data_IF_348870689826
#
_entry.id   IF_348870689826
#
_cell.length_a   1.000
_cell.length_b   1.000
_cell.length_c   1.000
_cell.angle_alpha   90.00
_cell.angle_beta   90.00
_cell.angle_gamma   90.00
#
_symmetry.space_group_name_H-M   'P 1'
#
loop_
_entity.id
_entity.type
_entity.pdbx_description
1 polymer ?
#
# COMPACT_ATOMS: atom_id res chain seq x y z
N UNK A 1 17.10 11.00 7.88
CA UNK A 1 16.50 11.12 6.96
C UNK A 1 15.28 11.38 7.24
N UNK A 2 14.41 12.55 6.88
CA UNK A 2 13.06 12.52 7.32
C UNK A 2 11.77 11.95 6.78
N UNK A 3 11.14 11.56 7.69
CA UNK A 3 10.23 10.62 7.44
C UNK A 3 9.38 10.69 5.86
N UNK A 4 9.16 12.03 6.35
CA UNK A 4 8.43 12.11 5.11
C UNK A 4 9.05 12.77 3.51
N UNK A 5 10.06 12.45 3.38
CA UNK A 5 10.75 12.47 2.44
C UNK A 5 10.85 11.02 1.88
N UNK A 6 10.83 10.06 2.59
CA UNK A 6 10.75 8.56 2.66
C UNK A 6 9.40 8.15 2.55
N UNK A 7 8.55 8.98 2.61
CA UNK A 7 7.11 8.24 1.94
C UNK A 7 6.73 8.92 0.91
N UNK A 8 7.45 10.32 0.43
CA UNK A 8 6.75 11.09 -1.15
C UNK A 8 7.66 10.01 -1.94
N UNK A 9 9.06 9.78 -2.03
CA UNK A 9 9.80 8.88 -3.06
C UNK A 9 9.10 7.86 -2.70
N UNK A 10 8.36 7.17 -2.38
CA UNK A 10 7.44 5.99 -2.03
C UNK A 10 6.31 5.81 -3.06
N UNK A 11 5.58 6.43 -3.00
CA UNK A 11 4.42 6.81 -3.85
C UNK A 11 4.80 7.78 -5.24
N UNK A 12 5.94 8.52 -5.47
CA UNK A 12 6.52 9.30 -6.43
C UNK A 12 6.73 7.51 -7.38
N UNK A 13 7.44 6.81 -6.35
CA UNK A 13 7.47 5.54 -7.19
C UNK A 13 6.51 4.58 -7.99
N UNK A 14 5.28 4.53 -7.09
CA UNK A 14 4.33 4.20 -7.60
C UNK A 14 3.58 4.36 -8.80
N UNK A 15 4.08 5.29 -10.11
CA UNK A 15 4.07 5.88 -11.02
C UNK A 15 2.74 5.43 -11.41
N UNK A 16 1.67 6.22 -10.63
CA UNK A 16 0.45 6.17 -10.58
C UNK A 16 -0.03 7.75 -11.46
N UNK A 17 0.74 7.96 -13.08
CA UNK A 17 1.14 9.02 -13.89
C UNK A 17 0.32 8.69 -14.95
N UNK A 18 0.08 7.66 -15.18
CA UNK A 18 -0.37 7.15 -16.60
C UNK A 18 -1.07 5.70 -17.27
N UNK A 19 -2.06 5.29 -16.22
CA UNK A 19 -2.57 4.07 -15.92
C UNK A 19 -4.04 4.71 -15.83
N UNK A 20 -5.45 3.73 -16.37
CA UNK A 20 -6.84 3.92 -15.63
C UNK A 20 -7.10 3.95 -14.05
N UNK A 21 -6.01 3.49 -13.55
CA UNK A 21 -5.82 3.53 -11.98
C UNK A 21 -6.44 4.66 -11.70
N UNK A 22 -6.11 5.62 -12.16
CA UNK A 22 -6.12 7.04 -11.42
C UNK A 22 -7.45 7.50 -11.11
N UNK A 23 -8.29 6.85 -11.94
CA UNK A 23 -9.85 6.73 -11.49
C UNK A 23 -9.88 6.19 -10.14
N UNK A 24 -9.54 5.19 -10.09
CA UNK A 24 -9.98 4.21 -8.99
C UNK A 24 -9.02 5.01 -7.74
N UNK A 25 -7.86 5.26 -7.84
CA UNK A 25 -6.84 5.89 -6.75
C UNK A 25 -6.23 7.34 -7.05
N UNK A 26 -7.28 8.47 -7.04
CA UNK A 26 -6.85 9.55 -7.45
C UNK A 26 -6.42 10.23 -6.12
N UNK A 27 -5.24 10.99 -6.65
CA UNK A 27 -4.00 11.59 -5.61
C UNK A 27 -4.24 12.27 -4.40
N UNK A 28 -5.48 12.98 -4.09
CA UNK A 28 -6.24 13.05 -3.00
C UNK A 28 -6.16 11.97 -2.38
N UNK A 29 -6.62 10.70 -2.43
CA UNK A 29 -6.73 9.89 -1.89
C UNK A 29 -5.57 9.22 -1.37
N UNK A 30 -4.31 9.28 -2.49
CA UNK A 30 -3.04 8.55 -2.52
C UNK A 30 -2.67 9.12 -1.33
N UNK A 31 -2.53 10.52 -1.20
CA UNK A 31 -1.80 11.56 -0.17
C UNK A 31 -2.97 11.30 1.02
N UNK A 32 -4.22 11.68 1.42
CA UNK A 32 -4.63 10.89 2.53
C UNK A 32 -4.64 9.77 2.93
N UNK A 33 -4.35 8.70 2.50
CA UNK A 33 -3.70 7.17 2.78
C UNK A 33 -2.23 7.19 3.28
N UNK A 34 -1.80 8.07 2.26
CA UNK A 34 -0.39 8.04 3.22
C UNK A 34 0.18 8.86 4.51
N UNK A 35 -0.46 10.03 4.71
CA UNK A 35 -0.75 10.27 5.44
C UNK A 35 -1.37 9.57 6.85
N UNK A 36 -2.16 9.28 6.46
CA UNK A 36 -2.29 8.39 7.73
C UNK A 36 -1.72 7.05 8.40
N UNK A 37 -1.04 6.77 6.99
CA UNK A 37 0.30 5.66 7.53
C UNK A 37 1.31 6.23 7.84
N UNK A 38 1.83 7.38 7.52
CA UNK A 38 2.95 8.20 8.14
C UNK A 38 2.91 7.97 9.60
N UNK A 39 1.40 8.71 9.95
CA UNK A 39 1.38 8.93 11.27
C UNK A 39 1.17 7.83 12.07
N UNK A 40 0.43 6.83 11.91
CA UNK A 40 -0.10 5.98 12.55
C UNK A 40 1.74 5.18 12.37
N UNK A 41 2.69 4.92 11.71
CA UNK A 41 3.95 4.34 12.39
C UNK A 41 4.49 5.55 12.68
N UNK A 42 4.85 6.61 12.48
CA UNK A 42 5.46 7.55 13.50
C UNK A 42 4.67 7.55 14.76
N UNK A 43 3.82 7.51 15.52
CA UNK A 43 3.26 6.95 16.65
C UNK A 43 3.73 5.97 17.01
N UNK A 44 4.15 4.34 16.39
CA UNK A 44 4.28 3.08 16.63
C UNK A 44 5.97 3.41 16.68
N UNK A 45 6.68 4.84 16.39
CA UNK A 45 8.19 4.52 16.43
C UNK A 45 8.38 5.57 17.12
N UNK A 46 7.18 6.47 17.62
CA UNK A 46 8.00 7.39 18.83
C UNK A 46 8.24 6.37 20.36
N UNK A 47 9.33 6.16 20.86
CA UNK A 47 10.06 5.76 21.70
C UNK A 47 10.43 4.24 20.96
N UNK A 48 10.81 4.15 20.12
CA UNK A 48 11.57 3.42 19.55
C UNK A 48 12.65 3.58 18.93
N UNK A 49 13.83 2.76 18.84
CA UNK A 49 15.27 3.22 18.26
C UNK A 49 15.11 3.27 16.60
N UNK A 50 15.13 3.88 15.91
CA UNK A 50 14.80 3.57 14.36
C UNK A 50 16.73 3.44 13.85
N UNK A 51 17.20 3.18 14.38
CA UNK A 51 18.58 2.47 14.32
C UNK A 51 18.42 1.13 14.01
N UNK A 52 17.41 0.50 15.17
CA UNK A 52 17.66 -1.15 15.53
C UNK A 52 16.61 -1.37 14.49
N UNK A 53 15.31 -0.51 14.11
CA UNK A 53 14.97 -0.83 13.21
C UNK A 53 14.99 -0.92 11.42
N UNK A 54 15.46 -1.79 10.80
CA UNK A 54 15.52 -1.95 9.37
C UNK A 54 14.92 -1.09 8.52
N UNK A 55 15.98 -0.39 7.57
CA UNK A 55 14.29 0.61 6.67
C UNK A 55 13.33 -0.19 5.90
N UNK A 56 13.70 -1.72 5.87
CA UNK A 56 13.08 -2.93 5.38
C UNK A 56 11.64 -3.54 6.14
N UNK A 57 11.75 -2.95 7.38
CA UNK A 57 10.34 -2.72 8.57
C UNK A 57 9.34 -1.83 8.69
N UNK A 58 9.91 -0.45 8.03
CA UNK A 58 9.95 0.71 7.76
C UNK A 58 8.59 0.33 6.48
N UNK A 59 9.07 0.47 5.58
CA UNK A 59 8.81 -0.49 3.95
C UNK A 59 7.53 -0.98 4.60
N UNK A 60 8.09 -2.05 4.96
CA UNK A 60 6.62 -3.23 5.28
C UNK A 60 5.63 -2.87 6.19
N UNK A 61 5.28 -1.99 7.28
CA UNK A 61 4.96 -1.44 7.69
C UNK A 61 3.81 -0.45 6.93
N UNK A 62 4.42 0.55 6.29
CA UNK A 62 3.96 1.61 5.33
C UNK A 62 2.92 0.75 3.99
N UNK A 63 3.53 -0.48 3.29
CA UNK A 63 2.53 -1.02 2.09
C UNK A 63 1.53 -1.59 3.02
N UNK A 64 1.88 -2.30 4.31
CA UNK A 64 1.08 -2.97 4.84
C UNK A 64 -0.46 -2.29 5.25
N UNK A 65 0.08 -1.21 5.63
CA UNK A 65 -1.07 0.23 6.44
C UNK A 65 -1.47 0.67 4.96
N UNK A 66 -1.41 0.65 4.06
CA UNK A 66 -1.49 1.40 2.77
C UNK A 66 -2.36 0.77 1.78
N UNK A 67 -1.55 -0.81 1.51
CA UNK A 67 -2.94 -1.39 1.23
C UNK A 67 -4.28 -2.18 2.15
N UNK A 68 -3.93 -2.02 3.32
CA UNK A 68 -5.46 -2.22 4.63
C UNK A 68 -6.04 -1.17 4.22
N UNK A 69 -6.00 0.39 4.34
CA UNK A 69 -6.50 1.47 4.09
C UNK A 69 -7.56 1.63 2.82
N UNK A 70 -6.67 0.88 1.84
CA UNK A 70 -7.31 1.09 0.71
C UNK A 70 -8.49 0.05 0.23
N UNK A 71 -8.38 -1.06 0.89
CA UNK A 71 -9.17 -1.95 1.03
C UNK A 71 -8.55 -3.29 0.66
N UNK A 72 -7.72 -3.57 0.15
CA UNK A 72 -6.99 -4.53 -0.57
C UNK A 72 -6.24 -5.76 0.37
N UNK A 73 -6.24 -5.67 1.62
CA UNK A 73 -5.91 -6.19 2.70
C UNK A 73 -6.65 -6.08 3.66
N UNK A 74 -7.17 -7.63 4.60
CA UNK A 74 -7.82 -7.73 5.60
C UNK A 74 -6.38 -7.69 6.81
N UNK A 75 -6.98 -7.21 7.98
CA UNK A 75 -6.42 -6.96 9.29
C UNK A 75 -5.40 -8.29 9.45
N UNK A 76 -5.59 -9.34 9.15
CA UNK A 76 -4.76 -10.58 9.21
C UNK A 76 -4.21 -11.16 7.27
N UNK A 77 -3.68 -9.67 7.00
CA UNK A 77 -3.17 -9.55 5.66
C UNK A 77 -3.50 -10.51 4.73
N UNK A 78 -4.97 -10.96 4.48
CA UNK A 78 -5.13 -11.82 3.24
C UNK A 78 -5.79 -10.36 2.13
N UNK A 79 -5.82 -10.85 1.18
CA UNK A 79 -6.37 -10.12 0.05
C UNK A 79 -7.75 -10.19 0.32
N UNK A 80 -8.62 -8.87 0.36
CA UNK A 80 -9.51 -8.12 0.61
C UNK A 80 -10.17 -8.20 -0.91
N UNK A 81 -10.62 -9.30 -0.96
CA UNK A 81 -11.58 -9.10 -2.58
C UNK A 81 -12.73 -8.29 -2.61
N UNK A 82 -13.77 -8.44 -1.49
CA UNK A 82 -14.62 -7.50 -0.98
C UNK A 82 -14.20 -5.47 -1.20
N UNK A 83 -13.50 -5.54 -0.38
CA UNK A 83 -13.06 -4.41 -0.46
C UNK A 83 -12.32 -3.49 -1.77
N UNK A 84 -11.79 -4.29 -2.56
CA UNK A 84 -11.38 -4.14 -3.79
C UNK A 84 -12.86 -3.83 -4.86
N UNK A 85 -13.59 -4.77 -4.71
CA UNK A 85 -14.94 -4.56 -5.43
C UNK A 85 -15.62 -3.09 -4.67
N UNK A 86 -15.34 -3.05 -3.81
CA UNK A 86 -15.78 -1.36 -3.31
C UNK A 86 -15.29 -0.07 -3.75
N UNK A 87 -14.07 -0.76 -4.08
CA UNK A 87 -12.83 0.37 -5.11
C UNK A 87 -13.39 0.54 -6.29
N UNK A 88 -13.34 -0.49 -7.11
CA UNK A 88 -13.06 -0.48 -8.23
C UNK A 88 -14.48 -0.53 -9.14
N UNK A 89 -15.26 -0.77 -8.09
CA UNK A 89 -16.75 -2.02 -8.75
C UNK A 89 -17.01 -2.51 -9.11
N UNK A 90 -17.84 -2.97 -10.11
CA UNK A 90 -17.68 -4.59 -11.05
C UNK A 90 -16.64 -4.74 -11.99
N UNK A 91 -15.87 -3.60 -12.38
CA UNK A 91 -14.39 -4.04 -13.29
C UNK A 91 -14.04 -5.46 -13.17
N UNK A 92 -14.61 -6.32 -13.66
CA UNK A 92 -14.00 -8.14 -13.14
C UNK A 92 -12.54 -7.85 -13.98
N UNK A 93 -12.39 -7.22 -14.75
CA UNK A 93 -10.80 -7.23 -15.49
C UNK A 93 -9.70 -6.38 -14.10
N UNK A 94 -9.99 -5.28 -13.96
CA UNK A 94 -9.22 -4.93 -13.07
C UNK A 94 -9.64 -5.50 -11.73
N UNK A 95 -10.19 -5.67 -11.04
CA UNK A 95 -10.35 -7.15 -9.90
C UNK A 95 -9.27 -8.31 -10.38
N UNK A 96 -9.70 -8.63 -11.03
CA UNK A 96 -8.72 -9.66 -11.65
C UNK A 96 -7.21 -9.65 -11.99
N UNK A 97 -6.89 -8.27 -12.34
CA UNK A 97 -5.65 -7.95 -12.38
C UNK A 97 -4.60 -7.83 -11.11
N UNK A 98 -5.89 -7.05 -10.15
CA UNK A 98 -5.29 -6.76 -8.97
C UNK A 98 -4.71 -8.15 -8.14
N UNK A 99 -6.39 -8.82 -8.15
CA UNK A 99 -6.04 -10.39 -7.34
C UNK A 99 -4.83 -10.72 -7.22
N UNK A 100 -4.53 -11.03 -9.23
CA UNK A 100 -2.96 -11.77 -9.90
C UNK A 100 -1.55 -11.25 -9.23
N UNK A 101 -1.94 -9.75 -8.23
CA UNK A 101 -0.66 -9.71 -7.42
C UNK A 101 -0.73 -10.24 -6.20
N UNK A 102 -1.59 -10.39 -5.80
CA UNK A 102 -1.53 -11.14 -4.43
C UNK A 102 -1.00 -12.80 -4.41
N UNK A 103 -0.64 -12.97 -3.06
CA UNK A 103 -0.66 -14.75 -2.72
C UNK A 103 -1.77 -15.30 -2.78
N UNK A 104 -1.48 -16.80 -3.06
CA UNK A 104 -3.15 -17.06 -2.18
C UNK A 104 -3.28 -16.98 -0.93
N UNK A 105 -1.71 -16.58 0.44
CA UNK A 105 -2.25 -16.98 1.33
C UNK A 105 -2.12 -15.83 2.23
N UNK A 106 -1.85 -15.16 3.09
CA UNK A 106 -1.49 -14.23 3.89
C UNK A 106 -0.21 -13.78 3.34
N UNK A 107 -0.32 -12.61 3.26
CA UNK A 107 1.14 -11.08 2.41
C UNK A 107 1.63 -11.84 3.62
N UNK A 108 3.55 -11.93 3.40
CA UNK A 108 4.23 -11.86 3.94
C UNK A 108 5.19 -10.50 3.97
N UNK A 109 6.10 -10.01 4.82
CA UNK A 109 7.07 -9.44 4.53
C UNK A 109 7.82 -8.87 3.67
N UNK A 110 8.39 -9.78 2.98
CA UNK A 110 9.00 -9.77 2.15
C UNK A 110 8.31 -9.61 0.47
N UNK A 111 6.90 -10.39 0.86
CA UNK A 111 6.06 -9.52 -0.58
C UNK A 111 5.24 -8.72 -0.83
N UNK A 112 5.19 -7.33 0.55
CA UNK A 112 4.45 -6.51 0.25
C UNK A 112 4.94 -5.60 -0.80
N UNK A 113 6.35 -4.81 -0.93
CA UNK A 113 7.14 -4.41 -1.96
C UNK A 113 6.39 -4.59 -3.73
N UNK A 114 6.74 -6.46 -3.73
CA UNK A 114 6.46 -6.83 -5.12
C UNK A 114 5.15 -6.67 -5.35
N UNK A 115 3.82 -6.69 -4.23
CA UNK A 115 2.77 -6.18 -4.83
C UNK A 115 2.11 -4.96 -4.91
N UNK A 116 2.95 -4.20 -4.42
CA UNK A 116 2.77 -2.93 -4.23
C UNK A 116 3.30 -2.09 -5.68
N UNK A 117 4.29 -2.58 -6.08
CA UNK A 117 5.04 -3.03 -7.57
C UNK A 117 4.26 -3.06 -8.60
N UNK A 118 3.42 -4.48 -8.73
CA UNK A 118 2.55 -5.17 -9.11
C UNK A 118 1.27 -4.09 -9.42
N UNK A 119 0.79 -3.70 -8.82
CA UNK A 119 -0.41 -2.65 -8.45
C UNK A 119 -0.57 -1.66 -9.36
N UNK A 120 0.99 -0.77 -9.31
CA UNK A 120 1.81 0.20 -9.80
C UNK A 120 1.49 0.17 -11.53
N UNK A 121 1.71 -1.04 -12.04
CA UNK A 121 1.64 -1.53 -13.68
C UNK A 121 0.26 -2.20 -14.07
N UNK A 122 -0.67 -1.94 -13.24
CA UNK A 122 -2.12 -1.84 -13.23
C UNK A 122 -2.53 -0.50 -14.26
#
# INVERSE_FOLDING_TARGET
MNLEIFFIVIISLLGVQSSDMEKYFPMDLQYHVTKQCEQQISVNLDGQNLNEKGSNDIEYWFWSCFLKKLGFLTDDNKFNEEGVQKRVGNNQKIIEDIRNCFPIDAVTKEEVDSIAKCIARI
#
